data_IF_654281326540
#
_entry.id   IF_654281326540
#
_cell.length_a   1.000
_cell.length_b   1.000
_cell.length_c   1.000
_cell.angle_alpha   90.00
_cell.angle_beta   90.00
_cell.angle_gamma   90.00
#
_symmetry.space_group_name_H-M   'P 1'
#
loop_
_entity.id
_entity.type
_entity.pdbx_description
1 polymer ?
#
# COMPACT_ATOMS: atom_id res chain seq x y z
N UNK A 1 19.30 3.81 -22.74
CA UNK A 1 19.36 3.23 -21.51
C UNK A 1 18.75 3.28 -20.45
N UNK A 2 18.03 2.01 -19.58
CA UNK A 2 16.69 1.78 -18.79
C UNK A 2 16.98 2.16 -17.39
N UNK A 3 16.25 3.05 -17.80
CA UNK A 3 15.96 4.18 -16.50
C UNK A 3 15.09 3.66 -14.94
N UNK A 4 14.03 2.42 -15.40
CA UNK A 4 13.38 2.22 -14.21
C UNK A 4 13.97 1.70 -13.59
N UNK A 5 13.99 1.65 -12.20
CA UNK A 5 13.85 0.42 -11.21
C UNK A 5 13.72 0.62 -9.94
N UNK A 6 13.45 -0.71 -9.14
CA UNK A 6 13.09 -1.03 -7.85
C UNK A 6 13.99 -0.72 -7.23
N UNK A 7 13.79 -0.31 -5.68
CA UNK A 7 15.09 -0.45 -4.51
C UNK A 7 14.27 -1.46 -3.61
N UNK A 8 15.07 -2.15 -2.79
CA UNK A 8 14.49 -2.09 -1.51
C UNK A 8 15.65 -2.47 -0.34
N UNK A 9 15.87 -2.61 0.59
CA UNK A 9 16.51 -2.69 1.56
C UNK A 9 17.16 -4.41 2.23
N UNK A 10 17.73 -4.51 2.57
CA UNK A 10 18.27 -6.14 2.68
C UNK A 10 17.41 -6.73 4.07
N UNK A 11 16.76 -6.21 4.93
CA UNK A 11 15.80 -6.78 5.50
C UNK A 11 14.16 -6.80 4.90
N UNK A 12 14.43 -6.02 3.79
CA UNK A 12 12.69 -6.32 2.63
C UNK A 12 13.08 -7.99 1.97
N UNK A 13 14.25 -7.58 1.70
CA UNK A 13 14.53 -9.02 0.34
C UNK A 13 14.68 -9.85 1.42
N UNK A 14 15.12 -10.43 2.73
CA UNK A 14 15.26 -11.31 3.40
C UNK A 14 13.86 -11.77 4.17
N UNK A 15 13.07 -10.84 4.12
CA UNK A 15 11.25 -11.26 4.07
C UNK A 15 10.69 -11.84 2.79
N UNK A 16 11.18 -11.67 1.68
CA UNK A 16 10.19 -11.53 0.52
C UNK A 16 11.57 -12.21 -0.73
N UNK A 17 11.92 -13.62 -0.51
CA UNK A 17 13.52 -14.47 -0.77
C UNK A 17 12.37 -14.81 -2.76
N UNK A 18 11.51 -15.00 -2.30
CA UNK A 18 10.56 -15.10 -4.14
C UNK A 18 10.42 -14.24 -5.04
N UNK A 19 10.68 -12.96 -4.74
CA UNK A 19 10.91 -11.99 -5.29
C UNK A 19 11.54 -11.99 -6.64
N UNK A 20 10.60 -11.31 -7.77
CA UNK A 20 11.09 -11.13 -9.26
C UNK A 20 10.32 -9.83 -9.75
N UNK A 21 11.96 -9.18 -10.34
CA UNK A 21 11.64 -7.85 -11.11
C UNK A 21 11.28 -7.92 -12.60
N UNK A 22 10.05 -8.23 -13.03
CA UNK A 22 9.93 -8.03 -14.88
C UNK A 22 9.63 -7.07 -15.46
N UNK A 23 10.46 -6.39 -16.37
CA UNK A 23 9.64 -5.30 -17.38
C UNK A 23 9.23 -5.98 -18.37
N UNK A 24 8.21 -5.02 -18.61
CA UNK A 24 6.60 -5.39 -19.33
C UNK A 24 7.13 -4.54 -20.70
N UNK A 25 6.80 -5.20 -21.74
CA UNK A 25 6.75 -3.69 -22.71
C UNK A 25 5.42 -3.33 -23.25
N UNK A 26 5.66 -2.25 -23.34
CA UNK A 26 4.11 -1.15 -23.62
C UNK A 26 4.43 -0.67 -25.16
N UNK A 27 3.49 -0.71 -25.97
CA UNK A 27 3.53 -0.13 -27.56
C UNK A 27 3.10 1.35 -27.31
N UNK A 28 2.16 1.59 -26.22
CA UNK A 28 1.53 3.29 -26.26
C UNK A 28 2.63 3.76 -25.33
N UNK A 29 3.60 3.72 -24.61
CA UNK A 29 4.37 5.01 -23.77
C UNK A 29 5.54 4.65 -24.48
N UNK A 30 6.60 5.26 -24.73
CA UNK A 30 7.85 5.60 -24.07
C UNK A 30 8.64 5.02 -23.28
N UNK A 31 8.03 4.85 -22.00
CA UNK A 31 8.18 4.13 -20.67
C UNK A 31 7.57 2.38 -21.00
N UNK A 32 8.45 1.77 -20.67
CA UNK A 32 7.95 0.34 -20.16
C UNK A 32 7.76 0.04 -18.68
N UNK A 33 6.49 -0.95 -18.49
CA UNK A 33 6.42 -0.72 -17.09
C UNK A 33 7.15 -1.75 -16.36
N UNK A 34 7.28 -1.70 -15.32
CA UNK A 34 7.81 -2.64 -14.52
C UNK A 34 7.13 -3.61 -13.32
N UNK A 35 7.08 -4.93 -13.35
CA UNK A 35 6.28 -5.34 -12.26
C UNK A 35 6.68 -6.44 -11.17
N UNK A 36 7.00 -6.33 -10.08
CA UNK A 36 7.26 -7.11 -8.97
C UNK A 36 6.60 -8.04 -8.90
N UNK A 37 6.83 -9.58 -8.69
CA UNK A 37 6.11 -10.15 -8.47
C UNK A 37 6.61 -11.20 -7.43
N UNK A 38 6.10 -11.96 -6.57
CA UNK A 38 5.99 -13.00 -5.78
C UNK A 38 5.55 -14.14 -6.13
N UNK A 39 6.56 -14.97 -6.22
CA UNK A 39 6.25 -16.76 -6.50
C UNK A 39 5.85 -17.36 -5.35
N UNK A 40 5.98 -17.23 -4.22
CA UNK A 40 5.07 -17.77 -2.91
C UNK A 40 5.31 -17.30 -1.80
N UNK A 41 4.14 -16.56 -1.45
CA UNK A 41 4.15 -16.58 0.02
C UNK A 41 2.78 -15.52 0.10
N UNK A 42 1.40 -15.85 0.17
CA UNK A 42 0.42 -15.41 0.19
C UNK A 42 -0.21 -16.41 1.46
N UNK A 43 0.56 -16.20 3.15
CA UNK A 43 -0.72 -16.71 3.84
C UNK A 43 -1.80 -15.51 4.53
N UNK A 44 -2.87 -15.63 3.44
CA UNK A 44 -4.26 -14.94 3.69
C UNK A 44 -4.38 -14.91 5.58
N UNK A 45 -3.70 -13.88 6.23
CA UNK A 45 -4.55 -13.13 7.39
C UNK A 45 -5.93 -12.29 6.35
N UNK A 46 -6.57 -11.98 6.54
CA UNK A 46 -6.82 -10.71 6.45
C UNK A 46 -6.46 -9.70 6.80
N UNK A 47 -5.45 -9.30 6.40
CA UNK A 47 -4.64 -7.87 6.42
C UNK A 47 -5.76 -6.69 6.19
N UNK A 48 -6.50 -5.79 6.73
CA UNK A 48 -7.27 -4.66 6.52
C UNK A 48 -6.02 -4.05 6.00
N UNK A 49 -5.70 -4.18 4.93
CA UNK A 49 -5.08 -3.29 4.09
C UNK A 49 -5.22 -1.69 3.79
N UNK A 50 -4.89 -1.04 4.74
CA UNK A 50 -5.25 0.60 4.23
C UNK A 50 -4.71 0.64 2.35
N UNK A 51 -5.73 1.23 1.38
CA UNK A 51 -5.38 1.93 0.76
C UNK A 51 -5.84 3.50 1.14
N UNK A 52 -4.79 4.21 0.38
CA UNK A 52 -4.93 5.56 0.29
C UNK A 52 -5.43 5.65 -1.08
N UNK A 53 -6.94 6.27 -1.13
CA UNK A 53 -7.78 6.30 -2.72
C UNK A 53 -7.61 7.93 -3.14
N UNK A 54 -7.19 8.02 -4.10
CA UNK A 54 -6.70 9.57 -4.88
C UNK A 54 -8.01 10.74 -4.75
N UNK A 55 -9.51 9.94 -4.48
CA UNK A 55 -10.43 10.72 -4.29
C UNK A 55 -10.45 11.28 -3.22
N UNK A 56 -9.92 10.63 -1.92
CA UNK A 56 -9.60 10.95 -0.71
C UNK A 56 -8.93 12.40 -0.65
N UNK A 57 -7.86 12.74 -1.38
CA UNK A 57 -7.37 14.07 -1.73
C UNK A 57 -8.55 15.34 -1.97
N UNK A 58 -9.45 15.12 -2.65
CA UNK A 58 -10.44 15.83 -2.60
C UNK A 58 -11.39 16.02 -1.16
N UNK A 59 -11.41 15.18 -0.82
CA UNK A 59 -12.09 15.49 0.35
C UNK A 59 -11.24 16.59 2.01
N UNK A 60 -12.44 17.87 1.81
CA UNK A 60 -11.81 18.76 2.60
C UNK A 60 -11.58 18.85 4.17
N UNK A 61 -12.24 17.04 4.79
CA UNK A 61 -11.90 17.15 6.24
C UNK A 61 -10.56 16.21 6.47
N UNK A 62 -10.45 15.49 5.13
CA UNK A 62 -8.95 14.79 5.41
C UNK A 62 -7.89 15.56 5.29
N UNK A 63 -7.89 17.06 4.42
CA UNK A 63 -7.00 18.22 4.07
C UNK A 63 -6.74 18.35 5.96
N UNK A 64 -7.29 18.60 6.33
CA UNK A 64 -6.91 19.69 7.58
C UNK A 64 -6.90 18.72 8.88
N UNK A 65 -6.96 17.65 9.22
CA UNK A 65 -6.67 16.29 9.92
C UNK A 65 -6.27 15.07 10.06
N UNK A 66 -5.63 14.73 8.55
CA UNK A 66 -4.66 13.44 8.59
C UNK A 66 -3.25 14.06 8.15
N UNK A 67 -2.68 14.29 8.20
CA UNK A 67 -1.09 14.51 8.22
C UNK A 67 -0.97 14.84 9.64
N UNK A 68 -1.01 13.66 10.52
CA UNK A 68 -0.13 14.18 12.10
C UNK A 68 -0.26 12.51 12.42
N UNK A 69 1.04 11.83 12.66
CA UNK A 69 0.98 10.90 12.62
C UNK A 69 0.68 9.30 12.59
N UNK A 70 1.66 8.84 11.79
CA UNK A 70 1.14 7.72 11.57
C UNK A 70 1.82 6.57 12.34
N UNK A 71 0.73 6.55 13.51
CA UNK A 71 1.24 5.37 14.19
C UNK A 71 -0.29 5.93 15.49
N UNK A 72 -1.35 4.82 15.94
CA UNK A 72 -2.47 4.40 16.70
C UNK A 72 -4.01 5.77 17.04
N UNK A 73 -4.41 6.88 16.29
CA UNK A 73 -5.86 6.86 16.44
C UNK A 73 -6.63 6.09 15.89
N UNK A 74 -6.79 5.76 14.76
CA UNK A 74 -7.62 4.63 14.03
C UNK A 74 -8.70 3.65 14.84
N UNK A 75 -7.60 3.16 15.76
CA UNK A 75 -8.63 1.23 16.94
C UNK A 75 -9.49 2.19 17.56
N UNK A 76 -9.16 3.24 17.99
CA UNK A 76 -10.26 3.59 19.28
C UNK A 76 -11.37 4.37 19.08
N UNK A 77 -11.11 5.13 17.76
CA UNK A 77 -12.73 5.65 17.58
C UNK A 77 -13.56 4.99 16.43
N UNK A 78 -13.23 3.88 15.62
CA UNK A 78 -14.17 2.98 14.80
C UNK A 78 -14.31 2.10 16.34
N UNK A 79 -13.90 1.47 17.58
CA UNK A 79 -14.52 1.02 18.29
C UNK A 79 -15.76 1.50 19.35
N UNK A 80 -15.57 2.55 19.67
CA UNK A 80 -16.58 3.58 20.41
C UNK A 80 -17.73 3.57 19.46
N UNK A 81 -17.58 3.93 18.03
CA UNK A 81 -19.13 3.65 16.76
C UNK A 81 -19.54 2.36 17.28
N UNK A 82 -18.60 1.43 16.80
CA UNK A 82 -19.46 -0.15 17.42
C UNK A 82 -20.38 -0.43 18.15
N UNK A 83 -19.76 0.08 19.52
CA UNK A 83 -20.54 0.05 20.60
C UNK A 83 -21.41 0.73 20.82
N UNK A 84 -21.45 2.00 20.25
CA UNK A 84 -22.65 2.90 20.69
C UNK A 84 -23.97 2.37 20.20
N UNK A 85 -24.00 1.74 18.68
CA UNK A 85 -25.00 1.31 17.97
C UNK A 85 -25.66 0.00 18.62
N UNK A 86 -25.22 -0.75 19.54
CA UNK A 86 -25.78 -1.58 20.26
C UNK A 86 -26.14 -1.78 21.58
N UNK A 87 -27.00 -0.11 21.90
CA UNK A 87 -27.50 0.34 23.02
C UNK A 87 -28.70 1.24 22.87
#
# INVERSE_FOLDING_TARGET
ERLDRAFSIVSWLSHFKEVELLNLTSSTSDHSPIQLVFRKQIVHRKHFRFRFENSWIREQFLKQRSIVHGKALWVKELLTDLISVQQ
#
